data_IF_064111416122
#
_entry.id   IF_064111416122
#
_cell.length_a   1.000
_cell.length_b   1.000
_cell.length_c   1.000
_cell.angle_alpha   90.00
_cell.angle_beta   90.00
_cell.angle_gamma   90.00
#
_symmetry.space_group_name_H-M   'P 1'
#
loop_
_entity.id
_entity.type
_entity.pdbx_description
1 polymer ?
#
# COMPACT_ATOMS: atom_id res chain seq x y z
N UNK A 1 -8.14 -11.03 16.25
CA UNK A 1 -7.96 -10.09 15.76
C UNK A 1 -8.59 -10.10 14.67
N UNK A 2 -9.41 -9.27 14.07
CA UNK A 2 -10.41 -9.09 13.15
C UNK A 2 -9.87 -9.33 11.88
N UNK A 3 -11.06 -10.58 11.36
CA UNK A 3 -10.76 -10.80 10.29
C UNK A 3 -10.16 -9.99 8.68
N UNK A 4 -10.84 -8.71 8.76
CA UNK A 4 -10.99 -6.97 7.88
C UNK A 4 -9.28 -7.27 8.06
N UNK A 5 -8.85 -6.97 9.68
CA UNK A 5 -7.49 -6.17 9.73
C UNK A 5 -6.39 -7.29 9.20
N UNK A 6 -6.69 -8.47 9.46
CA UNK A 6 -6.23 -9.55 8.90
C UNK A 6 -5.56 -9.47 7.83
N UNK A 7 -6.74 -9.28 6.89
CA UNK A 7 -6.33 -9.54 5.37
C UNK A 7 -5.94 -8.33 4.54
N UNK A 8 -5.90 -7.07 5.49
CA UNK A 8 -5.46 -5.32 4.85
C UNK A 8 -3.81 -5.91 5.59
N UNK A 9 -3.40 -6.50 6.50
CA UNK A 9 -2.00 -6.64 6.71
C UNK A 9 -1.38 -7.74 6.00
N UNK A 10 -1.86 -8.69 5.46
CA UNK A 10 -1.74 -9.93 4.75
C UNK A 10 -1.22 -9.41 3.51
N UNK A 11 -1.87 -8.67 3.15
CA UNK A 11 -2.19 -8.54 1.51
C UNK A 11 -2.25 -6.79 1.32
N UNK A 12 -0.79 -6.26 2.27
CA UNK A 12 -0.60 -4.41 2.56
C UNK A 12 -0.33 -4.05 1.09
N UNK A 13 0.39 -4.46 0.02
CA UNK A 13 0.46 -4.68 -1.58
C UNK A 13 -0.80 -4.28 -2.31
N UNK A 14 -1.53 -5.03 -2.21
CA UNK A 14 -2.88 -4.43 -2.59
C UNK A 14 -4.10 -3.33 -1.60
N UNK A 15 -3.53 -3.65 -0.67
CA UNK A 15 -4.05 -2.97 0.03
C UNK A 15 -3.93 -1.63 -0.24
N UNK A 16 -2.88 -1.54 -0.43
CA UNK A 16 -2.49 0.18 -0.72
C UNK A 16 -1.99 1.04 -1.96
N UNK A 17 -2.66 0.14 -2.75
CA UNK A 17 -2.73 -0.24 -4.61
C UNK A 17 -4.00 0.39 -4.29
N UNK A 18 -5.27 -0.37 -3.56
CA UNK A 18 -6.24 0.21 -4.03
C UNK A 18 -6.42 1.82 -3.10
N UNK A 19 -5.74 1.84 -2.43
CA UNK A 19 -6.05 3.22 -1.42
C UNK A 19 -5.33 4.25 -2.19
N UNK A 20 -4.20 3.93 -3.18
CA UNK A 20 -3.55 4.86 -3.85
C UNK A 20 -4.75 5.50 -4.88
N UNK A 21 -5.23 4.13 -5.25
CA UNK A 21 -6.42 4.27 -6.56
C UNK A 21 -7.54 5.05 -5.92
N UNK A 22 -8.16 5.16 -4.58
CA UNK A 22 -9.19 6.47 -4.05
C UNK A 22 -8.30 7.42 -4.07
N UNK A 23 -7.48 7.29 -3.64
CA UNK A 23 -6.92 8.41 -2.71
C UNK A 23 -6.78 9.71 -4.39
N UNK A 24 -6.08 9.11 -5.77
CA UNK A 24 -6.19 9.71 -6.88
C UNK A 24 -7.95 9.69 -7.30
N UNK A 25 -8.50 9.21 -7.12
CA UNK A 25 -10.09 9.28 -7.34
C UNK A 25 -10.51 10.16 -7.01
N UNK A 26 -9.97 10.61 -5.90
CA UNK A 26 -10.57 11.62 -4.75
C UNK A 26 -10.35 13.07 -5.56
N UNK A 27 -8.63 13.02 -5.43
CA UNK A 27 -8.05 13.77 -6.12
C UNK A 27 -8.53 14.63 -7.36
N UNK A 28 -8.60 14.01 -8.43
CA UNK A 28 -9.26 14.13 -10.01
C UNK A 28 -10.59 14.76 -9.88
N UNK A 29 -11.46 14.14 -8.47
CA UNK A 29 -12.69 14.45 -8.58
C UNK A 29 -12.74 16.08 -7.96
N UNK A 30 -11.50 16.64 -7.21
CA UNK A 30 -11.58 17.90 -6.46
C UNK A 30 -11.16 18.78 -7.76
N UNK A 31 -10.35 18.61 -8.70
CA UNK A 31 -9.81 19.62 -9.71
C UNK A 31 -11.09 20.22 -11.00
N UNK A 32 -10.61 21.15 -11.05
CA UNK A 32 -11.79 21.90 -12.04
C UNK A 32 -11.70 21.35 -13.20
N UNK A 33 -12.89 20.89 -13.78
CA UNK A 33 -13.05 20.15 -15.26
C UNK A 33 -13.01 22.00 -16.50
N UNK A 34 -12.42 20.80 -17.76
CA UNK A 34 -11.93 19.68 -18.35
C UNK A 34 -10.95 19.31 -17.56
N UNK A 35 -11.17 17.74 -17.39
CA UNK A 35 -9.54 17.15 -17.14
C UNK A 35 -8.83 16.72 -18.09
N UNK A 36 -7.74 17.14 -18.49
CA UNK A 36 -6.98 16.30 -19.60
C UNK A 36 -6.59 15.05 -19.33
N UNK A 37 -5.82 14.25 -20.46
CA UNK A 37 -5.69 12.75 -19.82
C UNK A 37 -3.95 13.25 -19.10
N UNK A 38 -3.24 13.97 -19.64
CA UNK A 38 -2.32 14.40 -18.76
C UNK A 38 -2.37 14.44 -17.28
N UNK A 39 -3.56 15.38 -16.81
CA UNK A 39 -3.75 15.39 -15.55
C UNK A 39 -4.26 14.20 -14.84
N UNK A 40 -4.90 13.57 -15.59
CA UNK A 40 -5.20 12.08 -15.21
C UNK A 40 -4.30 11.17 -14.84
N UNK A 41 -3.36 11.29 -15.74
CA UNK A 41 -2.43 9.75 -15.99
C UNK A 41 -1.21 10.49 -14.67
N UNK A 42 -0.71 12.06 -14.51
CA UNK A 42 -0.10 12.44 -13.49
C UNK A 42 -0.87 12.03 -12.09
N UNK A 43 -2.19 12.48 -11.94
CA UNK A 43 -2.71 11.73 -10.93
C UNK A 43 -2.36 10.64 -10.85
N UNK A 44 -2.63 9.89 -11.19
CA UNK A 44 -3.00 7.92 -11.23
C UNK A 44 -1.13 7.82 -10.55
N UNK A 45 -0.20 8.20 -11.42
CA UNK A 45 0.98 7.55 -11.03
C UNK A 45 1.78 8.54 -10.07
N UNK A 46 1.50 9.88 -10.07
CA UNK A 46 1.80 10.06 -7.99
C UNK A 46 1.66 9.31 -7.12
N UNK A 47 0.15 9.10 -6.99
CA UNK A 47 -0.33 8.28 -5.91
C UNK A 47 -0.07 6.62 -5.87
N UNK A 48 -0.28 6.24 -7.16
CA UNK A 48 0.49 4.90 -7.33
C UNK A 48 2.55 5.23 -6.89
N UNK A 49 3.15 5.87 -7.29
CA UNK A 49 4.36 5.87 -6.64
C UNK A 49 4.21 6.08 -4.89
N UNK A 50 3.48 6.70 -4.26
CA UNK A 50 3.40 7.21 -3.35
C UNK A 50 2.56 6.04 -2.27
N UNK A 51 1.81 5.41 -2.49
CA UNK A 51 1.18 4.65 -2.04
C UNK A 51 1.46 2.90 -2.51
N UNK A 52 1.88 2.48 -3.56
CA UNK A 52 1.97 1.52 -3.74
C UNK A 52 3.62 1.05 -3.82
N UNK A 53 4.47 2.45 -4.33
CA UNK A 53 5.72 2.20 -3.58
C UNK A 53 6.45 2.65 -2.86
N UNK A 54 5.97 3.84 -2.03
CA UNK A 54 6.84 4.71 -1.08
C UNK A 54 6.04 4.07 0.29
N UNK A 55 4.82 3.80 0.83
CA UNK A 55 3.79 3.42 2.03
C UNK A 55 4.24 1.75 2.13
N UNK A 56 4.09 1.01 0.36
CA UNK A 56 3.68 -0.07 0.45
C UNK A 56 5.27 -1.04 0.78
N UNK A 57 6.66 -0.53 0.29
CA UNK A 57 7.63 -0.68 0.72
C UNK A 57 8.31 -0.38 1.74
N UNK A 58 8.05 0.76 2.71
CA UNK A 58 8.26 1.63 3.94
C UNK A 58 7.72 0.41 4.72
N UNK A 59 6.25 -0.16 4.35
CA UNK A 59 5.95 -1.45 5.23
C UNK A 59 6.52 -2.49 4.99
N UNK A 60 7.08 -3.22 4.11
CA UNK A 60 7.92 -4.51 3.99
C UNK A 60 9.12 -4.27 4.48
N UNK A 61 9.58 -2.93 4.53
CA UNK A 61 10.94 -2.44 5.53
C UNK A 61 10.28 -2.90 6.86
N UNK A 62 9.52 -2.42 7.26
CA UNK A 62 9.08 -2.40 9.04
C UNK A 62 9.17 -4.14 9.26
N UNK A 63 8.34 -4.68 8.58
CA UNK A 63 7.96 -5.59 8.73
C UNK A 63 9.13 -6.52 8.75
N UNK A 64 10.05 -6.60 7.58
CA UNK A 64 11.32 -7.51 7.52
C UNK A 64 12.22 -6.95 8.54
N UNK A 65 12.92 -5.72 9.10
CA UNK A 65 13.57 -5.30 9.96
C UNK A 65 13.58 -5.14 11.36
N UNK A 66 12.14 -5.23 11.72
CA UNK A 66 11.84 -4.92 12.91
C UNK A 66 10.98 -5.98 13.67
N UNK A 67 10.26 -6.56 12.80
CA UNK A 67 9.10 -8.30 13.54
C UNK A 67 9.15 -9.48 12.28
N UNK A 68 10.77 -9.40 12.25
CA UNK A 68 11.49 -11.02 11.55
C UNK A 68 11.33 -11.88 12.40
N UNK A 69 10.69 -12.03 13.40
CA UNK A 69 10.12 -13.37 14.74
C UNK A 69 8.75 -13.47 13.97
N UNK A 70 8.00 -12.37 14.17
CA UNK A 70 6.72 -12.34 14.04
C UNK A 70 6.53 -13.23 11.92
N UNK A 71 7.13 -12.38 11.67
CA UNK A 71 7.22 -13.06 10.17
C UNK A 71 7.83 -14.32 9.93
N UNK A 72 8.74 -14.72 11.09
CA UNK A 72 9.27 -16.34 11.08
C UNK A 72 8.10 -17.19 11.40
N UNK A 73 7.28 -16.47 12.52
CA UNK A 73 6.03 -17.31 13.23
C UNK A 73 5.26 -17.72 11.83
N UNK A 74 4.88 -16.64 11.33
CA UNK A 74 3.73 -16.38 9.96
C UNK A 74 4.10 -17.78 9.35
N UNK A 75 5.44 -18.04 8.47
CA UNK A 75 5.13 -19.04 8.35
C UNK A 75 6.20 -20.30 8.54
N UNK A 76 5.83 -20.61 9.78
CA UNK A 76 5.52 -21.57 10.72
C UNK A 76 7.56 -21.90 10.82
N UNK A 77 8.45 -20.97 10.68
CA UNK A 77 9.71 -21.19 11.11
C UNK A 77 10.17 -21.42 12.27
N UNK A 78 10.75 -21.84 12.59
CA UNK A 78 11.54 -21.94 14.44
C UNK A 78 12.56 -20.74 14.10
N UNK A 79 12.53 -19.91 14.87
CA UNK A 79 13.83 -18.63 15.21
C UNK A 79 15.10 -19.67 15.45
N UNK A 80 16.12 -19.93 14.42
CA UNK A 80 17.25 -19.95 14.38
C UNK A 80 18.26 -18.79 14.76
N UNK A 81 19.02 -19.55 15.49
CA UNK A 81 19.93 -18.34 16.99
C UNK A 81 20.64 -17.21 16.05
#
# INVERSE_FOLDING_TARGET
>A
MNTMIRLVLENFTLSFLVLGLLVSGISLWKQKRPLSASIIIEALFAYFLLFSIGCSFFYNFMMHSFFGETAARYIGWEQSP
#
